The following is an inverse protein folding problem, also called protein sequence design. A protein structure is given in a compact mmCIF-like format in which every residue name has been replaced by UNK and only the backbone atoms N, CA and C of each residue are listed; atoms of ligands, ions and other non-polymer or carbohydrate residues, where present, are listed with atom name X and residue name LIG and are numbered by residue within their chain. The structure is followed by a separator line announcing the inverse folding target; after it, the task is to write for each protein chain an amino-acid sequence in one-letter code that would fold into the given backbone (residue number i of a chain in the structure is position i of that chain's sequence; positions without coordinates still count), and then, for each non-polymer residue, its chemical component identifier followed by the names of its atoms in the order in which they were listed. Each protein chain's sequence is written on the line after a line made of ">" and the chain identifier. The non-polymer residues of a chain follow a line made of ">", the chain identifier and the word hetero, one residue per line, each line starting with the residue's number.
data_IF_789237237699
#
_entry.id   IF_789237237699
#
_cell.length_a   1.000
_cell.length_b   1.000
_cell.length_c   1.000
_cell.angle_alpha   90.00
_cell.angle_beta   90.00
_cell.angle_gamma   90.00
#
_symmetry.space_group_name_H-M   'P 1'
#
loop_
_entity.id
_entity.type
_entity.pdbx_description
1 polymer ?
#
# COMPACT_ATOMS: atom_id res chain seq x y z
N UNK A 1 -30.86 15.85 26.69
CA UNK A 1 -29.56 15.82 25.56
C UNK A 1 -28.79 14.16 25.27
N UNK A 2 -28.83 13.83 26.01
CA UNK A 2 -27.82 12.44 25.78
C UNK A 2 -28.72 11.25 24.77
N UNK A 3 -29.93 11.46 24.24
CA UNK A 3 -30.63 10.26 23.62
C UNK A 3 -29.93 10.64 21.85
N UNK A 4 -29.63 12.15 21.51
CA UNK A 4 -29.33 12.19 19.84
C UNK A 4 -28.36 11.71 19.75
N UNK A 5 -27.17 11.71 20.52
CA UNK A 5 -25.58 11.11 20.72
C UNK A 5 -25.47 9.61 20.40
N UNK A 6 -26.29 9.05 21.17
CA UNK A 6 -26.77 7.73 21.25
C UNK A 6 -27.04 7.19 19.34
N UNK A 7 -28.12 7.68 19.40
CA UNK A 7 -28.98 7.06 18.27
C UNK A 7 -27.48 7.70 16.84
N UNK A 8 -27.45 8.63 16.81
CA UNK A 8 -26.20 9.31 15.92
C UNK A 8 -25.23 8.07 15.60
N UNK A 9 -24.33 7.83 16.62
CA UNK A 9 -23.33 6.95 16.93
C UNK A 9 -23.92 5.24 16.65
N UNK A 10 -25.02 4.72 16.68
CA UNK A 10 -25.46 3.20 16.44
C UNK A 10 -25.60 3.42 15.19
N UNK A 11 -26.06 4.33 14.21
CA UNK A 11 -26.34 5.04 13.37
C UNK A 11 -25.33 5.06 11.79
N UNK A 12 -23.93 5.54 12.60
CA UNK A 12 -23.26 5.63 12.23
C UNK A 12 -22.35 4.25 12.03
N UNK A 13 -22.40 3.38 13.01
CA UNK A 13 -21.82 2.22 13.17
C UNK A 13 -22.75 1.02 12.15
N UNK A 14 -23.72 0.92 12.28
CA UNK A 14 -24.89 0.35 11.18
C UNK A 14 -24.24 0.91 9.44
N UNK A 15 -23.82 2.40 9.39
CA UNK A 15 -23.58 2.75 8.15
C UNK A 15 -22.16 1.67 7.26
N UNK A 16 -22.52 2.30 5.79
CA UNK A 16 -21.13 1.45 5.06
C UNK A 16 -20.05 2.42 4.84
N UNK A 17 -18.85 2.50 4.76
CA UNK A 17 -17.95 3.34 4.49
C UNK A 17 -17.10 3.00 3.14
N UNK A 18 -16.90 3.41 2.34
CA UNK A 18 -15.99 3.34 0.99
C UNK A 18 -14.60 3.71 0.91
N UNK A 19 -13.81 3.36 0.33
CA UNK A 19 -12.18 3.52 0.29
C UNK A 19 -12.03 3.24 -0.98
N UNK A 20 -11.34 4.60 -1.67
CA UNK A 20 -10.86 3.98 -3.23
C UNK A 20 -9.60 4.86 -3.56
N UNK A 21 -8.73 4.08 -3.84
CA UNK A 21 -7.19 4.33 -4.38
C UNK A 21 -6.85 4.04 -5.72
N UNK A 22 -7.08 5.57 -6.25
CA UNK A 22 -6.60 5.04 -7.49
C UNK A 22 -4.83 5.75 -7.88
N UNK A 23 -4.29 4.61 -7.90
CA UNK A 23 -2.93 4.76 -8.35
C UNK A 23 -2.15 4.52 -9.46
N UNK A 24 -0.92 4.81 -9.96
CA UNK A 24 -0.39 4.51 -11.14
C UNK A 24 -0.44 3.75 -12.19
N UNK A 25 -1.31 2.21 -11.31
CA UNK A 25 -1.40 1.28 -12.48
C UNK A 25 -2.65 1.18 -12.29
N UNK A 26 -3.58 1.14 -10.58
CA UNK A 26 -4.86 0.29 -10.76
C UNK A 26 -5.64 1.35 -9.87
N UNK A 27 -6.85 1.03 -10.04
CA UNK A 27 -8.23 1.45 -9.49
C UNK A 27 -8.49 0.22 -8.61
N UNK A 28 -8.40 0.99 -7.08
CA UNK A 28 -9.26 -0.45 -6.17
C UNK A 28 -10.10 0.39 -5.43
N UNK A 29 -11.29 -0.35 -4.96
CA UNK A 29 -11.95 0.11 -4.04
C UNK A 29 -12.51 -1.09 -3.08
N UNK A 30 -12.67 -1.00 -1.72
CA UNK A 30 -13.41 -1.62 -0.82
C UNK A 30 -14.56 -0.68 -0.11
N UNK A 31 -15.75 -1.49 0.15
CA UNK A 31 -16.44 -1.34 0.41
C UNK A 31 -17.16 -2.04 1.87
N UNK A 32 -17.27 -1.56 3.37
CA UNK A 32 -16.97 -2.54 4.30
C UNK A 32 -17.84 -0.98 5.34
N UNK A 33 -18.14 -2.22 6.79
CA UNK A 33 -18.74 -1.71 7.99
C UNK A 33 -18.14 -2.06 8.97
N UNK A 34 -17.99 -1.18 10.06
CA UNK A 34 -17.39 -1.24 11.15
C UNK A 34 -17.82 -2.42 11.82
N UNK A 35 -16.88 -3.09 12.72
CA UNK A 35 -16.93 -4.48 13.50
C UNK A 35 -15.67 -4.40 14.44
N UNK A 36 -16.33 -3.90 15.69
CA UNK A 36 -15.64 -3.90 16.41
C UNK A 36 -14.30 -3.02 16.84
N UNK A 37 -13.66 -3.44 16.73
CA UNK A 37 -11.95 -2.69 16.33
C UNK A 37 -11.55 -2.60 15.21
N UNK A 38 -12.39 -3.58 14.20
CA UNK A 38 -11.78 -3.83 12.75
C UNK A 38 -13.25 -3.46 11.68
N UNK A 39 -13.23 -3.38 10.68
CA UNK A 39 -14.32 -3.92 9.49
C UNK A 39 -14.29 -4.72 8.59
N UNK A 40 -16.01 -5.13 8.33
CA UNK A 40 -16.02 -5.90 7.62
C UNK A 40 -16.38 -5.73 6.05
N UNK A 41 -15.13 -6.39 5.48
CA UNK A 41 -15.40 -5.76 3.90
C UNK A 41 -16.98 -6.35 3.39
N UNK A 42 -17.84 -5.69 2.72
CA UNK A 42 -18.90 -5.90 2.33
C UNK A 42 -18.89 -6.11 0.61
N UNK A 43 -17.96 -5.14 0.03
CA UNK A 43 -17.65 -5.50 -1.59
C UNK A 43 -16.67 -4.99 -1.78
N UNK A 44 -15.76 -5.48 -2.88
CA UNK A 44 -14.63 -4.68 -3.58
C UNK A 44 -14.68 -4.89 -5.12
N UNK A 45 -13.78 -3.60 -5.58
CA UNK A 45 -13.64 -3.85 -7.05
C UNK A 45 -12.21 -3.65 -7.06
N UNK A 46 -11.11 -4.13 -7.98
CA UNK A 46 -9.87 -4.03 -8.32
C UNK A 46 -9.70 -4.10 -9.89
N UNK A 47 -8.99 -3.60 -10.88
CA UNK A 47 -8.89 -3.26 -12.02
C UNK A 47 -7.32 -2.31 -12.54
N UNK A 48 -7.11 -3.27 -13.23
CA UNK A 48 -5.83 -2.22 -13.58
C UNK A 48 -6.26 -1.66 -14.99
N UNK A 49 -5.91 -0.30 -14.14
CA UNK A 49 -6.08 1.02 -15.45
C UNK A 49 -4.91 1.50 -16.11
N UNK A 50 -3.36 1.30 -15.51
CA UNK A 50 -2.08 1.82 -16.62
C UNK A 50 -2.19 3.08 -16.43
N UNK A 51 -2.94 4.15 -15.66
CA UNK A 51 -2.96 5.48 -15.31
C UNK A 51 -1.62 6.56 -16.46
N UNK A 52 -0.43 5.95 -15.04
CA UNK A 52 0.47 6.27 -16.04
C UNK A 52 1.03 5.86 -16.64
N UNK A 53 0.35 5.34 -17.46
CA UNK A 53 1.42 4.85 -18.73
C UNK A 53 1.98 6.20 -19.88
N UNK A 54 3.50 5.77 -20.08
CA UNK A 54 3.36 6.57 -20.72
C UNK A 54 3.93 8.12 -19.73
N UNK A 55 3.33 8.43 -19.00
CA UNK A 55 3.68 9.84 -18.28
C UNK A 55 5.22 10.32 -17.98
N UNK A 56 6.19 9.54 -18.07
CA UNK A 56 7.42 9.20 -17.97
C UNK A 56 7.90 10.19 -18.93
N UNK A 57 7.48 9.91 -20.17
CA UNK A 57 7.81 10.27 -21.66
C UNK A 57 6.87 11.91 -21.64
N UNK A 58 6.38 11.99 -21.18
CA UNK A 58 5.18 13.19 -22.15
C UNK A 58 5.00 14.16 -20.53
N UNK A 59 4.94 13.60 -19.47
CA UNK A 59 4.81 14.11 -18.84
C UNK A 59 3.02 14.61 -18.12
N UNK A 60 2.58 14.05 -19.06
CA UNK A 60 0.72 13.98 -19.23
C UNK A 60 0.01 12.33 -18.87
N UNK A 61 -1.19 12.36 -18.36
CA UNK A 61 -1.66 11.45 -18.99
C UNK A 61 -2.62 10.99 -20.00
N UNK A 62 -2.03 9.95 -20.93
CA UNK A 62 -2.65 9.18 -22.28
C UNK A 62 -4.25 9.69 -21.98
N UNK A 63 -4.76 10.17 -23.15
CA UNK A 63 -6.09 10.13 -23.19
C UNK A 63 -6.92 8.75 -23.02
N UNK A 64 -6.43 7.87 -23.60
CA UNK A 64 -6.40 5.97 -23.36
C UNK A 64 -6.86 5.59 -21.81
N UNK A 65 -5.66 6.08 -21.08
CA UNK A 65 -5.23 5.81 -19.85
C UNK A 65 -6.77 6.15 -19.03
N UNK A 66 -6.64 7.79 -19.43
CA UNK A 66 -7.24 7.99 -18.49
C UNK A 66 -8.80 7.88 -19.03
N UNK A 67 -9.48 7.32 -20.16
CA UNK A 67 -10.88 7.03 -20.45
C UNK A 67 -10.82 5.43 -19.92
N UNK A 68 -10.10 4.49 -20.26
CA UNK A 68 -9.81 3.22 -19.62
C UNK A 68 -10.10 3.32 -17.70
N UNK A 69 -9.68 4.65 -17.41
CA UNK A 69 -9.84 5.11 -15.94
C UNK A 69 -11.26 5.21 -15.44
N UNK A 70 -11.58 6.29 -16.29
CA UNK A 70 -13.24 6.45 -16.56
C UNK A 70 -14.28 5.70 -16.29
N UNK A 71 -13.58 4.35 -16.90
CA UNK A 71 -14.46 3.54 -16.98
C UNK A 71 -14.38 2.61 -16.09
N UNK A 72 -13.75 2.40 -15.10
CA UNK A 72 -13.55 2.16 -14.09
C UNK A 72 -14.25 2.71 -12.78
N UNK A 73 -13.84 3.78 -12.79
CA UNK A 73 -14.71 4.72 -11.87
C UNK A 73 -16.06 4.53 -11.84
N UNK A 74 -16.55 5.04 -13.48
CA UNK A 74 -18.24 4.59 -13.34
C UNK A 74 -18.80 3.25 -12.42
N UNK A 75 -18.29 2.00 -12.70
CA UNK A 75 -18.47 0.88 -11.90
C UNK A 75 -18.28 0.89 -10.69
N UNK A 76 -17.23 1.62 -10.24
CA UNK A 76 -17.08 2.26 -8.89
C UNK A 76 -18.45 2.98 -8.45
N UNK A 77 -18.65 3.80 -9.06
CA UNK A 77 -19.74 4.77 -8.85
C UNK A 77 -20.84 4.37 -8.97
N UNK A 78 -21.44 3.06 -9.59
CA UNK A 78 -22.25 2.01 -9.68
C UNK A 78 -22.42 1.40 -8.35
N UNK A 79 -21.88 1.02 -7.88
CA UNK A 79 -21.22 0.05 -6.63
C UNK A 79 -21.55 0.87 -5.52
N UNK A 80 -21.08 2.18 -5.47
CA UNK A 80 -21.12 3.50 -4.21
C UNK A 80 -22.88 3.41 -4.17
N UNK A 81 -23.94 3.84 -5.26
CA UNK A 81 -25.16 3.91 -5.37
C UNK A 81 -25.69 2.84 -4.75
N UNK A 82 -25.03 1.31 -5.50
CA UNK A 82 -26.23 0.06 -5.03
C UNK A 82 -26.13 -0.25 -3.54
N UNK A 83 -24.95 0.07 -3.03
CA UNK A 83 -24.75 -0.20 -1.20
C UNK A 83 -25.31 0.74 -1.02
N UNK A 84 -25.66 2.33 -1.28
CA UNK A 84 -25.93 3.63 -0.20
C UNK A 84 -25.15 3.99 0.45
N UNK A 85 -23.91 4.09 0.35
CA UNK A 85 -22.49 4.08 1.18
C UNK A 85 -22.69 5.63 1.63
N UNK A 86 -22.70 5.66 2.85
CA UNK A 86 -22.80 6.83 3.28
C UNK A 86 -21.71 8.01 3.55
N UNK A 87 -20.26 7.24 3.71
CA UNK A 87 -18.62 7.99 3.80
C UNK A 87 -17.90 7.17 3.08
N UNK A 88 -17.88 8.01 2.28
CA UNK A 88 -16.52 7.95 1.04
C UNK A 88 -15.46 8.61 1.55
N UNK A 89 -13.96 8.14 1.00
CA UNK A 89 -12.51 8.72 0.66
C UNK A 89 -12.28 8.25 -0.60
N UNK A 90 -11.82 9.12 -1.55
CA UNK A 90 -11.65 8.41 -2.97
C UNK A 90 -10.55 9.42 -3.42
N UNK A 91 -9.12 8.61 -3.30
CA UNK A 91 -7.75 9.36 -3.51
C UNK A 91 -7.16 9.05 -4.52
N UNK A 92 -6.23 9.54 -5.08
CA UNK A 92 -5.35 9.31 -6.15
C UNK A 92 -4.05 10.09 -5.60
N UNK A 93 -2.90 9.13 -6.19
CA UNK A 93 -1.62 9.35 -5.87
C UNK A 93 -0.67 9.55 -6.64
N UNK A 94 0.15 9.03 -7.08
CA UNK A 94 1.25 9.44 -7.59
C UNK A 94 1.51 9.97 -9.05
N UNK A 95 0.45 9.18 -9.79
CA UNK A 95 0.16 9.50 -11.38
C UNK A 95 -0.59 11.03 -11.72
N UNK A 96 -1.14 11.11 -10.56
CA UNK A 96 -2.19 12.40 -10.81
C UNK A 96 -1.23 13.74 -9.72
N UNK A 97 -0.84 13.51 -9.13
CA UNK A 97 0.44 14.12 -8.69
C UNK A 97 1.35 15.01 -9.41
N UNK A 98 2.07 13.99 -10.21
CA UNK A 98 3.13 14.33 -11.38
C UNK A 98 2.64 14.82 -12.46
N UNK A 99 1.24 14.87 -12.91
CA UNK A 99 0.48 14.68 -14.50
C UNK A 99 0.42 16.07 -14.54
N UNK A 100 0.86 16.93 -15.69
CA UNK A 100 0.77 18.13 -15.96
C UNK A 100 -0.87 18.51 -15.97
N UNK A 101 -1.77 17.51 -16.56
CA UNK A 101 -2.95 17.57 -16.85
C UNK A 101 -3.47 16.80 -16.19
N UNK A 102 -3.33 16.75 -14.50
CA UNK A 102 -4.24 16.01 -13.60
C UNK A 102 -5.45 16.95 -12.80
N UNK A 103 -5.56 17.73 -12.85
CA UNK A 103 -6.54 19.02 -12.74
C UNK A 103 -7.72 18.98 -13.71
N UNK A 104 -7.39 19.17 -15.34
CA UNK A 104 -8.01 18.26 -16.12
C UNK A 104 -9.21 17.32 -16.58
N UNK A 105 -8.45 15.99 -15.61
CA UNK A 105 -8.67 14.69 -15.89
C UNK A 105 -8.98 14.88 -14.49
N UNK A 106 -9.36 15.11 -13.16
CA UNK A 106 -10.07 15.30 -12.31
C UNK A 106 -11.02 15.82 -12.47
N UNK A 107 -11.38 17.10 -12.97
CA UNK A 107 -12.47 17.70 -13.37
C UNK A 107 -13.53 16.76 -14.49
N UNK A 108 -12.85 16.01 -15.23
CA UNK A 108 -13.11 15.17 -16.17
C UNK A 108 -14.00 13.72 -15.68
N UNK A 109 -13.58 13.65 -14.62
CA UNK A 109 -13.74 12.32 -13.68
C UNK A 109 -15.42 12.65 -12.84
N UNK A 110 -14.93 13.88 -12.87
CA UNK A 110 -16.48 14.42 -11.47
C UNK A 110 -17.59 14.68 -12.44
N UNK A 111 -17.17 15.23 -13.70
CA UNK A 111 -18.48 15.76 -15.14
C UNK A 111 -18.83 14.07 -15.41
N UNK A 112 -18.07 13.51 -15.71
CA UNK A 112 -18.74 11.95 -15.74
C UNK A 112 -19.10 10.53 -15.29
N UNK A 113 -18.93 10.89 -13.58
CA UNK A 113 -19.25 9.49 -12.55
C UNK A 113 -19.99 10.56 -11.06
N UNK A 114 -19.93 12.11 -11.35
CA UNK A 114 -19.71 12.47 -10.27
C UNK A 114 -19.22 12.15 -9.11
N UNK A 115 -17.87 11.54 -9.09
CA UNK A 115 -17.03 10.78 -7.98
C UNK A 115 -15.71 12.13 -7.57
N UNK A 116 -15.81 12.61 -6.58
CA UNK A 116 -14.96 13.49 -6.39
C UNK A 116 -13.36 13.02 -5.85
N UNK A 117 -12.54 13.11 -6.39
CA UNK A 117 -10.64 12.47 -5.95
C UNK A 117 -10.05 13.69 -5.94
N UNK A 118 -9.84 13.22 -4.65
CA UNK A 118 -8.81 14.09 -3.97
C UNK A 118 -7.40 13.20 -3.85
N UNK A 119 -6.44 14.16 -4.95
CA UNK A 119 -5.26 14.34 -4.66
C UNK A 119 -4.11 14.21 -3.64
N UNK A 120 -3.55 13.08 -3.02
CA UNK A 120 -3.18 12.96 -1.48
C UNK A 120 -1.45 13.50 -1.76
N UNK A 121 -1.09 13.95 -0.81
CA UNK A 121 0.52 13.84 -0.60
C UNK A 121 1.06 12.50 -0.40
N UNK A 122 2.63 12.61 -0.55
CA UNK A 122 3.53 11.69 -0.40
C UNK A 122 3.39 10.99 1.49
N UNK A 123 3.40 12.29 2.33
CA UNK A 123 2.98 12.05 3.59
C UNK A 123 1.84 11.40 3.80
N UNK A 124 0.95 11.42 3.26
CA UNK A 124 -0.71 11.03 3.69
C UNK A 124 -0.57 9.89 3.38
N UNK A 125 0.02 9.30 2.18
CA UNK A 125 0.05 7.93 1.60
C UNK A 125 1.03 7.26 2.02
N UNK A 126 1.93 7.40 2.91
CA UNK A 126 2.80 7.16 3.91
C UNK A 126 2.01 6.56 5.27
N UNK A 127 1.57 7.31 5.38
CA UNK A 127 0.99 7.31 6.66
C UNK A 127 -0.38 6.18 6.93
N UNK A 128 -1.34 6.65 5.46
CA UNK A 128 -1.99 6.03 5.35
C UNK A 128 -1.52 3.94 5.31
N UNK A 129 -0.48 3.67 4.62
CA UNK A 129 -0.09 2.23 4.52
C UNK A 129 0.67 2.23 5.87
N UNK A 130 1.43 2.79 6.58
CA UNK A 130 1.19 2.59 7.96
C UNK A 130 0.29 2.02 9.00
N UNK A 131 -0.59 2.64 8.78
CA UNK A 131 -1.84 2.77 9.57
C UNK A 131 -2.52 1.12 9.31
N UNK A 132 -2.54 1.16 7.82
CA UNK A 132 -2.91 -0.35 7.16
C UNK A 132 -2.41 -1.67 7.77
N UNK A 133 -1.19 -1.42 8.45
CA UNK A 133 -0.19 -2.69 8.85
C UNK A 133 -0.85 -2.37 10.51
N UNK A 134 -1.28 -1.15 11.48
CA UNK A 134 -1.27 -1.49 12.59
C UNK A 134 -1.16 -3.10 12.91
N UNK A 135 -2.18 -3.84 12.88
CA UNK A 135 -2.92 -5.24 12.81
C UNK A 135 -1.91 -6.53 12.96
N UNK A 136 -0.99 -5.92 12.02
CA UNK A 136 0.35 -6.82 12.06
C UNK A 136 1.60 -6.44 12.68
N UNK A 137 1.31 -5.46 13.63
CA UNK A 137 2.17 -4.85 14.20
C UNK A 137 2.46 -5.92 15.33
N UNK A 138 3.98 -6.74 15.53
CA UNK A 138 4.14 -7.79 16.68
C UNK A 138 4.68 -6.69 17.84
N UNK A 139 4.19 -7.42 19.48
CA UNK A 139 3.88 -6.90 20.81
C UNK A 139 5.50 -6.89 20.75
N UNK A 140 6.50 -7.66 20.18
CA UNK A 140 8.04 -8.08 20.55
C UNK A 140 8.86 -6.70 19.85
N UNK A 141 8.34 -6.13 18.84
CA UNK A 141 8.83 -4.85 17.80
C UNK A 141 9.46 -3.70 18.57
N UNK A 142 10.30 -3.73 18.94
CA UNK A 142 11.05 -1.66 18.94
C UNK A 142 11.17 -1.41 17.97
N UNK A 143 11.39 -1.74 16.24
CA UNK A 143 11.83 -1.00 15.69
C UNK A 143 10.84 -1.56 14.28
N UNK A 144 10.42 -0.79 13.71
CA UNK A 144 9.53 -0.88 12.65
C UNK A 144 9.53 -0.12 11.47
N UNK A 145 10.17 -0.63 10.06
CA UNK A 145 9.82 -0.33 8.85
C UNK A 145 8.45 -0.94 7.76
N UNK A 146 7.81 -0.12 7.88
CA UNK A 146 6.97 -0.10 6.97
C UNK A 146 7.22 0.35 5.48
N UNK A 147 7.03 -0.39 4.51
CA UNK A 147 7.06 -0.91 3.15
C UNK A 147 6.12 -0.95 2.28
N UNK A 148 6.20 0.18 1.32
CA UNK A 148 4.70 0.42 0.91
C UNK A 148 5.24 0.29 -1.16
N UNK A 149 5.31 -0.62 -1.89
CA UNK A 149 5.72 -0.63 -3.12
C UNK A 149 4.56 -0.47 -4.24
N UNK A 150 4.56 0.65 -3.86
CA UNK A 150 3.41 0.95 -5.28
C UNK A 150 3.73 1.06 -6.78
N UNK A 151 3.38 1.30 -7.62
CA UNK A 151 3.08 1.67 -9.06
C UNK A 151 4.06 2.42 -9.23
N UNK A 152 3.83 3.55 -9.00
CA UNK A 152 4.49 4.76 -8.93
C UNK A 152 5.53 5.15 -8.31
N UNK A 153 5.68 4.94 -6.97
CA UNK A 153 6.20 5.47 -6.09
C UNK A 153 6.59 3.84 -4.90
N UNK A 154 7.34 4.09 -4.00
CA UNK A 154 7.66 3.52 -2.89
C UNK A 154 7.79 4.58 -1.69
N UNK A 155 6.87 3.98 -0.87
CA UNK A 155 7.04 4.57 0.68
C UNK A 155 7.85 3.57 1.64
N UNK A 156 8.47 4.47 2.40
CA UNK A 156 9.28 3.46 3.34
C UNK A 156 9.28 4.72 4.60
N UNK A 157 8.75 3.93 6.00
CA UNK A 157 8.67 4.52 7.22
C UNK A 157 9.01 3.75 8.62
N UNK A 158 10.59 4.17 8.90
CA UNK A 158 11.06 3.86 10.23
C UNK A 158 10.36 4.46 11.31
N UNK A 159 10.04 3.49 12.01
CA UNK A 159 9.01 3.83 13.43
C UNK A 159 9.82 3.31 14.60
N UNK A 160 10.08 4.09 15.44
CA UNK A 160 10.84 3.29 16.59
C UNK A 160 9.27 3.58 17.81
N UNK A 161 8.97 1.92 18.16
CA UNK A 161 8.23 1.71 19.40
C UNK A 161 8.63 1.40 20.84
N UNK A 162 9.95 1.56 20.78
CA UNK A 162 10.60 1.41 22.31
C UNK A 162 10.11 1.74 23.67
N UNK A 163 9.64 3.15 22.94
CA UNK A 163 8.91 4.04 24.64
C UNK A 163 7.25 3.32 24.61
N UNK A 164 6.92 2.45 23.91
CA UNK A 164 5.34 2.20 23.96
C UNK A 164 5.52 0.45 24.58
N UNK A 165 4.40 0.53 25.66
CA UNK A 165 4.34 -0.78 26.15
C UNK A 165 4.26 -2.01 24.61
N UNK A 166 4.27 -2.96 25.24
CA UNK A 166 4.47 -4.35 24.06
C UNK A 166 2.64 -4.36 23.77
N UNK A 167 1.92 -4.46 24.51
CA UNK A 167 0.58 -4.82 24.55
C UNK A 167 -0.08 -3.17 23.26
N UNK A 168 0.54 -2.18 23.23
CA UNK A 168 0.33 -1.20 23.15
C UNK A 168 0.69 -0.54 21.66
N UNK A 169 1.37 -1.35 21.07
CA UNK A 169 2.48 -1.24 20.22
C UNK A 169 1.16 -1.36 18.39
N UNK A 170 0.41 -2.19 18.20
CA UNK A 170 -0.53 -1.75 17.30
C UNK A 170 -1.46 -0.88 17.44
N UNK A 171 -1.65 -0.27 18.90
CA UNK A 171 -2.43 0.85 18.89
C UNK A 171 -2.00 2.16 18.68
N UNK A 172 -0.67 2.26 18.95
CA UNK A 172 0.31 3.68 18.74
C UNK A 172 -0.06 3.77 17.11
N UNK A 173 0.48 2.84 16.42
CA UNK A 173 0.10 2.95 15.19
C UNK A 173 -0.87 2.82 14.74
N UNK A 174 -2.11 3.24 14.93
CA UNK A 174 -3.47 3.31 14.51
C UNK A 174 -3.47 5.29 15.22
N UNK A 175 -2.84 5.33 16.06
CA UNK A 175 -3.21 6.75 16.52
C UNK A 175 -2.08 8.04 15.51
N UNK A 176 -1.34 7.69 14.40
CA UNK A 176 -0.67 7.86 13.87
C UNK A 176 -1.49 8.45 12.39
N UNK A 177 -3.08 8.25 12.66
CA UNK A 177 -3.88 9.19 11.69
C UNK A 177 -4.18 10.34 11.52
N UNK A 178 -3.38 10.86 12.83
CA UNK A 178 -3.56 12.23 12.81
C UNK A 178 -2.56 13.22 12.32
N UNK A 179 -1.45 12.51 12.11
CA UNK A 179 -0.26 12.77 11.26
C UNK A 179 0.92 12.15 12.13
N UNK A 180 2.36 12.17 11.06
CA UNK A 180 3.71 11.28 11.95
C UNK A 180 4.07 12.72 12.79
N UNK A 181 3.69 13.60 13.16
CA UNK A 181 4.44 14.85 14.36
C UNK A 181 3.01 14.87 15.21
N UNK A 182 2.48 14.10 15.74
CA UNK A 182 1.47 14.37 17.01
C UNK A 182 2.52 14.51 18.10
N UNK A 183 2.56 16.10 18.56
CA UNK A 183 3.36 16.81 19.55
C UNK A 183 2.11 16.19 21.12
N UNK A 184 1.25 16.40 20.66
CA UNK A 184 0.50 16.60 22.08
C UNK A 184 -0.38 14.65 22.81
N UNK A 185 0.15 13.92 22.34
CA UNK A 185 -0.35 12.40 22.86
C UNK A 185 -0.18 12.21 24.47
N UNK A 186 -1.10 12.35 25.06
CA UNK A 186 -0.36 12.44 26.93
C UNK A 186 -0.14 10.22 27.15
N UNK A 187 -0.31 9.68 26.14
CA UNK A 187 0.11 8.43 25.92
C UNK A 187 1.60 8.21 24.94
N UNK A 188 2.17 7.04 25.78
CA UNK A 188 3.60 7.07 24.78
C UNK A 188 3.16 6.19 23.61
N UNK A 189 3.62 7.46 23.02
CA UNK A 189 3.51 7.35 21.17
C UNK A 189 4.73 6.46 20.10
N UNK A 190 4.15 5.68 19.29
CA UNK A 190 4.92 5.90 18.42
C UNK A 190 5.65 6.91 17.51
N UNK A 191 7.25 7.04 17.25
CA UNK A 191 7.28 7.98 17.12
C UNK A 191 8.27 7.53 15.65
N UNK A 192 8.18 8.25 14.65
CA UNK A 192 8.58 8.10 13.22
C UNK A 192 9.86 8.82 13.28
N UNK A 193 11.23 7.98 12.91
CA UNK A 193 12.24 8.30 12.84
C UNK A 193 12.43 9.04 11.58
N UNK A 194 12.37 8.71 10.41
CA UNK A 194 12.34 9.16 9.10
C UNK A 194 11.58 8.28 8.31
N UNK A 195 11.23 9.23 7.25
CA UNK A 195 10.13 8.62 5.51
C UNK A 195 10.96 9.07 4.77
N UNK A 196 10.75 8.52 3.39
CA UNK A 196 10.86 8.95 2.36
C UNK A 196 9.82 8.40 1.64
N UNK A 197 9.37 8.97 0.26
CA UNK A 197 9.20 8.17 -0.79
C UNK A 197 10.24 8.53 -1.69
N UNK A 198 10.24 7.50 -2.24
CA UNK A 198 11.24 7.06 -3.75
C UNK A 198 10.07 7.15 -5.12
N UNK A 199 10.19 8.23 -6.11
CA UNK A 199 9.53 7.93 -7.11
C UNK A 199 9.71 6.77 -8.20
N UNK A 200 9.86 5.80 -7.50
CA UNK A 200 9.85 4.43 -7.91
C UNK A 200 9.00 3.49 -7.76
N UNK A 201 8.44 3.03 -8.10
CA UNK A 201 7.27 2.19 -8.03
C UNK A 201 7.40 0.98 -9.25
N UNK A 202 7.13 0.03 -9.52
CA UNK A 202 7.05 -0.95 -9.99
C UNK A 202 6.78 -0.96 -11.10
N UNK A 203 5.73 -0.13 -11.98
CA UNK A 203 5.93 0.21 -13.32
C UNK A 203 6.90 1.64 -13.72
N UNK A 204 7.19 2.68 -12.82
CA UNK A 204 8.07 3.65 -13.41
C UNK A 204 9.75 2.91 -12.79
N UNK A 205 10.02 2.10 -12.56
CA UNK A 205 11.19 1.76 -12.41
C UNK A 205 11.21 0.58 -13.62
N UNK A 206 10.31 -0.34 -14.03
CA UNK A 206 10.54 -1.07 -15.09
C UNK A 206 10.38 -0.38 -16.73
N UNK A 207 9.59 0.82 -16.39
CA UNK A 207 9.95 1.71 -17.93
C UNK A 207 11.11 2.50 -17.75
N UNK A 208 11.72 2.95 -16.88
CA UNK A 208 13.12 3.48 -16.95
C UNK A 208 14.31 2.33 -17.75
N UNK A 209 13.99 1.04 -17.31
CA UNK A 209 15.09 0.04 -18.01
C UNK A 209 14.35 -0.66 -18.77
N UNK A 210 13.64 -0.25 -19.43
CA UNK A 210 12.83 -0.98 -20.76
C UNK A 210 13.49 -1.52 -21.98
N UNK A 211 14.83 -0.65 -22.36
CA UNK A 211 15.68 -0.44 -23.00
C UNK A 211 17.06 -1.66 -22.95
N UNK A 212 16.96 -2.47 -21.69
CA UNK A 212 17.83 -3.56 -21.18
C UNK A 212 17.21 -4.60 -21.42
N UNK A 213 17.21 -5.17 -22.39
CA UNK A 213 17.20 -6.76 -22.95
C UNK A 213 17.23 -7.76 -22.04
N UNK A 214 18.41 -8.01 -21.64
CA UNK A 214 19.31 -9.27 -20.77
C UNK A 214 18.07 -9.37 -19.14
N UNK A 215 17.95 -9.80 -19.39
CA UNK A 215 16.69 -9.65 -18.30
C UNK A 215 17.18 -10.04 -16.58
N UNK A 216 18.30 -10.78 -16.85
CA UNK A 216 19.56 -10.91 -15.37
C UNK A 216 20.26 -9.30 -15.48
N UNK A 217 20.43 -8.94 -16.22
CA UNK A 217 21.20 -7.64 -16.34
C UNK A 217 20.13 -6.35 -15.58
N UNK A 218 19.14 -6.72 -16.11
CA UNK A 218 17.67 -5.44 -16.32
C UNK A 218 17.66 -5.68 -14.74
N UNK A 219 16.92 -6.86 -14.24
CA UNK A 219 17.19 -6.65 -12.62
C UNK A 219 17.82 -6.61 -11.89
N UNK A 220 19.38 -6.53 -12.29
CA UNK A 220 20.18 -6.25 -11.19
C UNK A 220 20.50 -4.78 -11.13
N UNK A 221 20.31 -4.14 -12.57
CA UNK A 221 20.12 -2.61 -12.74
C UNK A 221 19.22 -1.89 -12.04
N UNK A 222 17.82 -2.56 -11.84
CA UNK A 222 17.06 -1.97 -11.02
C UNK A 222 17.10 -1.86 -10.10
N UNK A 223 17.59 -3.53 -9.58
CA UNK A 223 17.67 -3.23 -7.69
C UNK A 223 18.87 -2.20 -7.22
N UNK A 224 19.84 -2.21 -7.90
CA UNK A 224 21.11 -1.39 -7.84
C UNK A 224 20.85 0.11 -7.71
N UNK A 225 20.64 0.41 -8.39
CA UNK A 225 19.56 1.81 -9.15
C UNK A 225 18.90 2.62 -8.06
N UNK A 226 17.52 1.11 -7.66
CA UNK A 226 16.77 1.63 -6.30
C UNK A 226 17.36 1.96 -5.00
N UNK A 227 18.38 1.16 -4.60
CA UNK A 227 19.01 1.14 -3.37
C UNK A 227 20.19 2.43 -3.30
N UNK A 228 20.80 3.02 -4.62
CA UNK A 228 20.81 4.20 -4.40
C UNK A 228 19.81 5.28 -3.92
N UNK A 229 18.65 5.27 -4.41
CA UNK A 229 17.75 6.24 -3.51
C UNK A 229 17.89 6.04 -2.31
N UNK A 230 18.03 5.04 -1.66
CA UNK A 230 17.87 4.79 -0.16
C UNK A 230 18.87 5.36 0.55
N UNK A 231 19.65 6.36 0.21
CA UNK A 231 21.02 6.72 0.56
C UNK A 231 20.85 8.19 1.32
N UNK A 232 19.67 8.67 1.21
CA UNK A 232 18.85 9.90 1.66
C UNK A 232 17.91 9.62 2.98
N UNK A 233 17.25 8.52 3.21
CA UNK A 233 16.61 7.86 4.27
C UNK A 233 17.81 7.65 5.33
N UNK A 234 17.59 7.96 6.36
CA UNK A 234 18.58 8.22 7.62
C UNK A 234 18.94 7.07 8.23
N UNK A 235 17.84 5.77 8.68
CA UNK A 235 18.09 4.76 9.06
C UNK A 235 18.94 4.09 8.26
N UNK A 236 19.29 4.64 7.05
CA UNK A 236 20.25 3.42 5.98
C UNK A 236 21.89 3.83 6.31
N UNK A 237 22.03 4.82 6.82
CA UNK A 237 23.23 5.11 7.45
C UNK A 237 23.65 4.34 8.74
N UNK A 238 22.62 4.66 9.75
CA UNK A 238 22.74 4.07 10.92
C UNK A 238 22.06 2.67 11.60
N UNK A 239 22.12 1.51 10.59
CA UNK A 239 21.10 0.26 10.79
C UNK A 239 21.69 -0.80 11.76
N UNK A 240 21.30 -0.16 12.77
CA UNK A 240 21.47 -1.18 13.64
C UNK A 240 20.21 -2.23 13.71
N UNK A 241 20.34 -3.26 13.43
CA UNK A 241 19.30 -4.43 13.24
C UNK A 241 19.44 -5.36 13.73
N UNK A 242 18.21 -5.49 15.07
CA UNK A 242 18.64 -6.14 16.24
C UNK A 242 17.59 -7.24 16.39
N UNK A 243 17.17 -7.91 16.77
CA UNK A 243 16.25 -9.22 17.19
C UNK A 243 14.86 -8.49 17.48
N UNK A 244 14.60 -7.35 17.79
CA UNK A 244 13.50 -6.33 17.99
C UNK A 244 13.11 -5.78 16.96
N UNK A 245 13.91 -5.85 15.51
CA UNK A 245 13.39 -5.31 14.75
C UNK A 245 12.42 -5.89 13.19
N UNK A 246 11.21 -5.47 13.12
CA UNK A 246 9.93 -5.57 12.56
C UNK A 246 10.23 -5.24 11.06
N UNK A 247 10.02 -5.63 9.68
CA UNK A 247 9.91 -5.35 8.29
C UNK A 247 7.92 -5.89 8.22
N UNK A 248 7.40 -5.01 8.00
CA UNK A 248 6.38 -5.21 7.18
C UNK A 248 6.27 -4.38 5.61
N UNK A 249 5.88 -5.81 5.08
CA UNK A 249 5.99 -4.90 3.65
C UNK A 249 4.36 -5.09 2.57
N UNK A 250 4.14 -4.23 2.18
CA UNK A 250 2.49 -4.02 1.64
C UNK A 250 2.40 -4.06 0.07
N UNK A 251 1.85 -4.36 -0.34
CA UNK A 251 2.02 -4.38 -2.46
C UNK A 251 1.30 -5.92 -2.60
N UNK A 252 1.20 -5.50 -3.90
CA UNK A 252 1.41 -6.71 -5.11
C UNK A 252 2.13 -7.99 -5.41
N UNK A 253 3.17 -7.13 -5.18
CA UNK A 253 4.86 -7.84 -5.00
C UNK A 253 5.21 -8.63 -3.98
N UNK A 254 5.07 -7.88 -3.00
CA UNK A 254 5.12 -8.54 -1.75
C UNK A 254 4.12 -9.76 -1.57
N UNK A 255 2.91 -9.33 -1.92
CA UNK A 255 1.90 -10.63 -1.37
C UNK A 255 1.93 -11.69 -2.59
N UNK A 256 2.34 -11.44 -4.24
CA UNK A 256 3.16 -12.44 -5.01
C UNK A 256 4.28 -13.38 -4.88
N UNK A 257 5.31 -12.50 -4.24
CA UNK A 257 6.26 -13.62 -3.40
C UNK A 257 5.76 -14.22 -2.31
N UNK A 258 4.85 -13.91 -1.69
CA UNK A 258 4.49 -14.96 -0.53
C UNK A 258 3.48 -15.87 -0.91
N UNK A 259 2.55 -15.70 -2.03
CA UNK A 259 1.75 -16.46 -2.72
C UNK A 259 2.86 -17.66 -3.40
N UNK A 260 3.93 -17.21 -3.87
CA UNK A 260 4.57 -18.33 -4.55
C UNK A 260 5.72 -18.91 -3.93
N UNK A 261 6.14 -18.10 -3.16
CA UNK A 261 6.60 -18.90 -1.64
C UNK A 261 5.85 -20.30 -1.07
N UNK A 262 4.49 -20.32 -1.12
CA UNK A 262 3.48 -21.14 -0.57
C UNK A 262 3.15 -21.89 -1.57
N UNK A 263 3.00 -22.00 -3.02
CA UNK A 263 2.96 -22.50 -3.80
C UNK A 263 1.58 -22.46 -4.30
N UNK A 264 1.05 -21.53 -4.14
CA UNK A 264 -0.64 -21.32 -4.37
C UNK A 264 -0.88 -21.07 -5.68
N UNK A 265 -1.54 -21.72 -6.30
CA UNK A 265 -2.14 -21.78 -7.61
C UNK A 265 -3.09 -20.69 -8.17
N UNK A 266 -3.99 -20.72 -6.79
CA UNK A 266 -5.14 -19.62 -6.52
C UNK A 266 -4.27 -19.07 -5.35
N UNK A 267 -4.71 -17.14 -5.45
CA UNK A 267 -4.48 -16.65 -4.20
C UNK A 267 -5.86 -16.82 -3.34
N UNK A 268 -4.75 -16.70 -2.12
CA UNK A 268 -5.78 -17.03 -1.18
C UNK A 268 -5.03 -16.05 0.39
N UNK A 269 -6.10 -15.05 0.17
CA UNK A 269 -5.68 -13.88 1.12
C UNK A 269 -5.14 -14.11 2.51
N UNK A 270 -6.08 -15.22 3.17
CA UNK A 270 -6.12 -15.65 4.39
C UNK A 270 -4.65 -16.43 4.86
N UNK A 271 -3.88 -17.08 3.74
CA UNK A 271 -2.50 -17.90 4.09
C UNK A 271 -1.15 -16.74 3.68
N UNK A 272 -1.66 -15.54 3.20
CA UNK A 272 -0.90 -14.63 2.55
C UNK A 272 -1.03 -13.16 3.47
N UNK A 273 -2.05 -13.14 4.40
CA UNK A 273 -2.21 -11.65 5.27
C UNK A 273 -1.42 -12.14 6.38
N UNK A 274 -0.25 -11.74 6.96
CA UNK A 274 0.51 -11.93 8.27
C UNK A 274 1.80 -12.76 7.88
N UNK A 275 1.79 -13.76 6.67
CA UNK A 275 2.91 -14.73 6.65
C UNK A 275 4.16 -13.91 6.88
N UNK A 276 4.81 -14.45 7.32
CA UNK A 276 6.24 -14.01 7.99
C UNK A 276 7.30 -15.00 7.20
N UNK A 277 8.34 -14.00 6.70
CA UNK A 277 9.28 -14.36 5.74
C UNK A 277 10.73 -14.15 6.11
N UNK A 278 11.82 -15.08 6.06
CA UNK A 278 13.18 -14.24 6.08
C UNK A 278 13.40 -14.08 4.81
N UNK A 279 14.39 -13.02 4.47
CA UNK A 279 15.40 -13.18 3.64
C UNK A 279 15.71 -14.32 2.84
N UNK A 280 16.10 -15.03 2.92
CA UNK A 280 16.45 -16.02 2.30
C UNK A 280 15.56 -16.86 1.51
N UNK A 281 14.11 -17.06 2.03
CA UNK A 281 12.69 -17.40 1.56
C UNK A 281 12.11 -16.67 0.15
N UNK A 282 12.90 -15.22 0.48
CA UNK A 282 12.02 -14.29 -0.73
C UNK A 282 13.17 -14.12 -1.68
N UNK A 283 14.18 -14.35 -1.67
CA UNK A 283 15.76 -14.75 -2.35
C UNK A 283 15.48 -15.52 -3.06
N UNK A 284 15.17 -17.43 -2.70
CA UNK A 284 14.81 -18.56 -3.18
C UNK A 284 13.85 -17.78 -4.18
N UNK A 285 12.61 -17.01 -3.72
CA UNK A 285 11.24 -16.96 -5.08
C UNK A 285 11.66 -16.27 -6.03
N UNK A 286 12.43 -15.12 -5.89
CA UNK A 286 13.24 -14.19 -6.81
C UNK A 286 14.36 -14.88 -7.81
N UNK A 287 15.18 -15.79 -7.48
CA UNK A 287 15.89 -16.47 -8.18
C UNK A 287 15.20 -17.57 -8.95
N UNK A 288 14.29 -18.66 -8.39
CA UNK A 288 13.27 -18.96 -8.95
C UNK A 288 12.07 -18.25 -10.54
N UNK A 289 12.14 -16.59 -10.35
CA UNK A 289 11.33 -15.99 -10.98
C UNK A 289 12.65 -15.47 -12.33
N UNK A 290 14.27 -15.32 -12.23
CA UNK A 290 15.04 -15.37 -12.89
C UNK A 290 15.29 -16.65 -13.59
N UNK A 291 15.09 -17.49 -13.07
CA UNK A 291 15.64 -18.98 -13.72
C UNK A 291 14.12 -19.35 -14.52
N UNK A 292 13.22 -19.15 -14.29
CA UNK A 292 11.86 -19.18 -15.35
C UNK A 292 12.18 -18.67 -16.61
N UNK A 293 12.81 -17.10 -16.62
CA UNK A 293 12.48 -16.09 -17.32
C UNK A 293 11.27 -15.41 -17.79
N UNK A 294 11.62 -14.62 -18.82
CA UNK A 294 10.06 -14.07 -18.95
C UNK A 294 8.74 -14.72 -19.74
N UNK A 295 9.11 -15.40 -20.64
CA UNK A 295 8.06 -16.67 -20.88
C UNK A 295 7.55 -17.47 -19.44
N UNK A 296 8.93 -18.09 -18.53
CA UNK A 296 8.37 -19.40 -17.81
C UNK A 296 7.20 -18.25 -16.76
N UNK A 297 7.61 -16.89 -16.35
CA UNK A 297 6.65 -16.39 -15.58
C UNK A 297 5.42 -16.02 -16.13
N UNK A 298 5.16 -15.44 -17.30
CA UNK A 298 3.84 -15.48 -18.45
C UNK A 298 3.08 -16.64 -17.97
N UNK A 299 3.51 -17.62 -17.83
CA UNK A 299 3.18 -19.40 -17.97
C UNK A 299 2.52 -19.67 -16.33
N UNK A 300 3.36 -18.99 -15.21
CA UNK A 300 2.68 -19.39 -13.92
C UNK A 300 1.71 -18.47 -13.30
N UNK A 301 0.86 -19.57 -12.77
CA UNK A 301 -0.23 -19.04 -12.17
C UNK A 301 -0.37 -18.62 -10.93
N UNK A 302 1.13 -18.50 -9.96
CA UNK A 302 1.15 -17.95 -8.67
C UNK A 302 1.25 -16.42 -8.99
N UNK A 303 1.75 -16.11 -10.20
CA UNK A 303 2.32 -14.55 -10.05
C UNK A 303 1.22 -13.82 -11.01
N UNK A 304 0.00 -14.25 -11.41
CA UNK A 304 -1.16 -13.50 -11.66
C UNK A 304 -0.99 -12.91 -13.38
N UNK A 305 -1.73 -12.31 -13.89
CA UNK A 305 -1.88 -12.29 -15.30
C UNK A 305 -1.31 -10.99 -15.15
N UNK A 306 -1.96 -9.84 -14.37
CA UNK A 306 -1.71 -8.28 -14.15
C UNK A 306 -0.69 -7.75 -13.55
N UNK A 307 0.19 -9.32 -13.26
CA UNK A 307 1.67 -9.02 -12.24
C UNK A 307 3.08 -9.12 -13.13
N UNK A 308 2.93 -10.19 -14.14
CA UNK A 308 3.51 -10.80 -15.00
C UNK A 308 4.71 -9.76 -15.42
N UNK A 309 4.08 -8.57 -16.39
CA UNK A 309 4.62 -7.32 -16.56
C UNK A 309 5.26 -6.60 -15.29
N UNK A 310 5.22 -7.14 -14.16
CA UNK A 310 5.72 -5.73 -13.04
C UNK A 310 6.37 -6.64 -11.79
N UNK A 311 6.29 -7.76 -11.51
CA UNK A 311 7.04 -8.53 -11.08
C UNK A 311 8.37 -8.64 -10.54
N UNK A 312 9.52 -8.46 -11.38
CA UNK A 312 10.91 -7.99 -11.63
C UNK A 312 11.26 -7.11 -10.97
N UNK A 313 10.15 -5.91 -11.75
CA UNK A 313 10.72 -4.52 -10.98
C UNK A 313 10.58 -4.48 -9.70
N UNK A 314 9.45 -4.68 -9.19
CA UNK A 314 9.05 -5.44 -7.94
C UNK A 314 9.79 -6.04 -6.93
N UNK A 315 10.15 -6.67 -7.40
CA UNK A 315 11.46 -7.77 -6.65
C UNK A 315 12.63 -7.58 -6.71
N UNK A 316 13.06 -6.50 -7.58
CA UNK A 316 14.42 -5.69 -7.48
C UNK A 316 14.33 -4.72 -6.36
N UNK A 317 13.15 -4.04 -6.02
CA UNK A 317 13.31 -3.06 -4.94
C UNK A 317 13.07 -3.96 -4.05
N UNK A 318 12.51 -5.01 -3.62
CA UNK A 318 12.24 -5.68 -2.63
C UNK A 318 13.50 -6.52 -2.44
N UNK A 319 14.28 -6.76 -2.99
CA UNK A 319 15.98 -7.40 -2.79
C UNK A 319 16.19 -5.84 -2.54
N UNK A 320 16.63 -4.97 -3.05
CA UNK A 320 17.43 -3.77 -2.39
C UNK A 320 17.30 -3.70 -1.25
N UNK A 321 15.81 -3.30 -0.82
CA UNK A 321 15.79 -3.14 0.57
C UNK A 321 16.36 -4.02 1.52
N UNK A 322 16.10 -5.54 0.96
CA UNK A 322 16.68 -6.37 2.03
C UNK A 322 17.93 -6.96 1.73
N UNK A 323 18.68 -6.21 1.40
CA UNK A 323 20.00 -6.03 1.48
C UNK A 323 20.90 -4.89 2.27
N UNK A 324 19.91 -3.68 2.03
CA UNK A 324 19.94 -3.44 3.53
C UNK A 324 19.84 -3.10 4.65
N UNK A 325 18.74 -4.24 4.80
CA UNK A 325 18.00 -4.17 5.65
C UNK A 325 17.79 -5.85 5.88
N UNK A 326 18.47 -6.76 6.29
CA UNK A 326 18.06 -8.27 6.04
C UNK A 326 17.44 -8.37 7.25
N UNK A 327 16.37 -9.49 7.30
CA UNK A 327 15.32 -10.08 8.28
C UNK A 327 14.94 -11.31 8.42
N UNK A 328 14.54 -11.97 9.28
CA UNK A 328 14.12 -13.25 9.42
C UNK A 328 12.84 -12.73 9.61
N UNK A 329 12.19 -11.63 9.61
CA UNK A 329 10.73 -11.40 10.49
C UNK A 329 10.07 -9.92 8.95
N UNK A 330 10.20 -10.55 8.20
CA UNK A 330 9.66 -9.45 6.90
C UNK A 330 7.71 -9.83 7.22
N UNK A 331 7.12 -9.17 7.74
CA UNK A 331 5.81 -9.61 7.35
C UNK A 331 5.00 -8.99 6.61
N UNK A 332 4.20 -9.83 5.94
CA UNK A 332 3.36 -9.74 4.28
C UNK A 332 2.49 -9.02 4.77
N UNK A 333 1.85 -7.61 3.88
CA UNK A 333 0.26 -7.40 4.49
C UNK A 333 -0.05 -7.26 3.12
N UNK A 334 -1.27 -7.98 2.86
CA UNK A 334 -2.45 -7.89 2.20
C UNK A 334 -3.32 -6.65 2.10
N UNK A 335 -2.83 -5.46 2.65
CA UNK A 335 -3.88 -4.14 3.35
C UNK A 335 -3.01 -3.19 2.41
N UNK A 336 -3.60 -2.12 2.54
CA UNK A 336 -2.75 -0.79 1.96
C UNK A 336 -3.95 0.29 2.31
N UNK A 337 -3.77 1.53 1.24
CA UNK A 337 -4.29 2.85 1.78
C UNK A 337 -5.28 2.44 1.09
N UNK A 338 -6.56 1.75 1.18
CA UNK A 338 -7.70 1.27 1.32
C UNK A 338 -8.34 0.78 2.63
N UNK A 339 -7.48 0.24 3.25
CA UNK A 339 -7.68 -0.10 4.80
C UNK A 339 -7.27 0.90 5.50
N UNK A 340 -6.36 1.68 5.43
CA UNK A 340 -5.66 2.65 6.05
C UNK A 340 -6.90 3.93 6.07
N UNK A 341 -7.57 4.15 4.54
CA UNK A 341 -8.71 5.36 4.74
C UNK A 341 -9.80 4.93 5.51
N UNK A 342 -10.16 3.09 5.19
CA UNK A 342 -11.17 2.84 5.98
C UNK A 342 -10.84 2.71 7.81
N UNK A 343 -10.17 2.75 8.19
CA UNK A 343 -9.29 3.37 9.63
C UNK A 343 -9.59 4.49 9.81
N UNK A 344 -8.74 5.39 8.86
CA UNK A 344 -9.06 6.61 9.29
C UNK A 344 -10.20 7.28 9.83
N UNK A 345 -11.32 7.07 8.08
CA UNK A 345 -12.10 7.51 8.24
C UNK A 345 -13.47 6.97 9.60
N UNK A 346 -13.54 5.44 9.95
CA UNK A 346 -14.01 4.96 10.98
C UNK A 346 -13.60 5.44 12.15
N UNK A 347 -11.95 5.67 12.54
CA UNK A 347 -11.50 6.22 13.69
C UNK A 347 -12.09 7.84 13.66
N UNK A 348 -12.09 8.53 12.91
CA UNK A 348 -12.18 9.94 13.23
C UNK A 348 -14.00 10.02 13.26
N UNK A 349 -14.24 9.21 13.08
CA UNK A 349 -15.93 9.36 13.29
C UNK A 349 -16.46 8.29 14.87
N UNK A 350 -15.53 7.80 15.39
CA UNK A 350 -15.71 7.32 16.79
C UNK A 350 -16.74 6.07 16.91
N UNK A 351 -16.40 5.12 15.36
CA UNK A 351 -16.99 4.10 14.92
C UNK A 351 -16.51 2.79 15.38
N UNK A 352 -15.19 2.66 15.81
CA UNK A 352 -14.64 1.23 15.81
C UNK A 352 -14.06 1.98 17.53
N UNK A 353 -14.42 0.11 17.86
CA UNK A 353 -14.35 0.12 19.20
C UNK A 353 -12.62 -0.03 19.82
N UNK A 354 -12.30 0.55 21.21
CA UNK A 354 -10.89 0.26 21.58
C UNK A 354 -10.55 -1.17 21.79
N UNK A 355 -9.75 -1.82 20.67
CA UNK A 355 -9.14 -3.32 21.02
C UNK A 355 -9.15 -2.94 22.15
N UNK A 356 -9.64 -3.50 22.86
CA UNK A 356 -9.46 -4.37 24.81
C UNK A 356 -9.10 -5.97 23.77
N UNK A 357 -7.31 -5.69 24.06
CA UNK A 357 -7.08 -7.07 23.56
C UNK A 357 -6.47 -7.71 24.85
#
# INVERSE_FOLDING_TARGET
>A
RSSSSAASDVYKRQALYAALDLGTNSCRMLIAQPKGAQFHVIDSFAKSVQLGSGLEKTGKLSRDSMNRTIQALKVCKQKLDKYDVKYSRLIATEACRRAKNSKDFILKVFQETGLKLNIIDTEEEARLAVISCAPLVSSKSEQLLVVDIGGGSTELVWIDLSAVPSHERPKSIMRLHSGFHSIDSPFPAARVVDWISVPLGVATLRDQFNDVEDDAARFALMSWYFEEKLTDFAPYKDNKIDTSFQIIGTSGTVTTVASSHLGLRRYDRTKVDGLRMTTDQIDKVIRSYLEMGPDGRKKDPRIGRDRQALIMSGSAILQAMLRSWPTDKLTVADRGLREGLLYAQMSANGVLEDVIL
#
